data_IF_949151078926
#
_entry.id   IF_949151078926
#
_cell.length_a   1.000
_cell.length_b   1.000
_cell.length_c   1.000
_cell.angle_alpha   90.00
_cell.angle_beta   90.00
_cell.angle_gamma   90.00
#
_symmetry.space_group_name_H-M   'P 1'
#
loop_
_entity.id
_entity.type
_entity.pdbx_description
1 polymer ?
#
# COMPACT_ATOMS: atom_id res chain seq x y z
N UNK A 1 -8.97 1.88 -8.60
CA UNK A 1 -9.16 1.05 -7.44
C UNK A 1 -10.59 1.41 -6.66
N UNK A 2 -11.12 0.18 -6.29
CA UNK A 2 -11.95 0.44 -5.20
C UNK A 2 -12.08 0.62 -4.13
N UNK A 3 -11.26 -0.51 -3.28
CA UNK A 3 -10.95 -0.09 -1.94
C UNK A 3 -9.51 -0.53 -1.65
N UNK A 4 -9.73 -0.25 0.01
CA UNK A 4 -8.22 -0.04 0.45
C UNK A 4 -8.33 -0.92 1.93
N UNK A 5 -7.77 -1.61 2.94
CA UNK A 5 -7.71 -1.81 4.14
C UNK A 5 -5.87 -1.70 4.97
N UNK A 6 -5.89 -0.88 5.45
CA UNK A 6 -6.62 0.57 6.27
C UNK A 6 -7.35 1.54 4.72
N UNK A 7 -8.25 1.67 5.11
CA UNK A 7 -9.25 2.46 4.18
C UNK A 7 -8.43 4.09 4.75
N UNK A 8 -8.29 4.40 3.49
CA UNK A 8 -7.79 6.25 3.53
C UNK A 8 -8.53 7.29 4.69
N UNK A 9 -7.46 7.41 5.45
CA UNK A 9 -7.93 8.52 6.55
C UNK A 9 -8.10 7.57 7.82
N UNK A 10 -7.75 6.44 7.66
CA UNK A 10 -8.48 5.31 8.96
C UNK A 10 -7.64 5.76 10.15
N UNK A 11 -8.42 5.78 11.53
CA UNK A 11 -8.04 6.02 12.73
C UNK A 11 -8.41 4.68 13.10
N UNK A 12 -7.10 4.86 14.39
CA UNK A 12 -7.47 3.47 15.27
C UNK A 12 -6.80 1.83 14.70
N UNK A 13 -5.82 1.97 14.05
CA UNK A 13 -5.70 0.94 13.06
C UNK A 13 -4.41 0.23 14.06
N UNK A 14 -4.30 -0.60 14.30
CA UNK A 14 -3.59 -1.70 15.33
C UNK A 14 -2.22 -1.95 14.88
N UNK A 15 -1.62 -1.69 15.67
CA UNK A 15 0.52 -1.86 15.51
C UNK A 15 0.91 -3.23 15.20
N UNK A 16 -0.37 -4.22 15.45
CA UNK A 16 0.63 -5.04 15.12
C UNK A 16 -0.15 -5.62 13.80
N UNK A 17 -1.11 -5.35 12.95
CA UNK A 17 -1.38 -5.40 11.96
C UNK A 17 -0.05 -5.61 10.40
N UNK A 18 -0.26 -5.80 9.94
CA UNK A 18 0.87 -5.92 9.00
C UNK A 18 0.97 -6.23 7.72
N UNK A 19 0.10 -6.49 6.64
CA UNK A 19 -1.05 -6.59 5.96
C UNK A 19 -1.16 -4.93 5.59
N UNK A 20 -1.25 -4.55 4.52
CA UNK A 20 -2.03 -3.02 3.46
C UNK A 20 -2.33 -4.15 2.14
N UNK A 21 -3.47 -4.15 2.29
CA UNK A 21 -4.54 -4.52 0.94
C UNK A 21 -5.14 -3.47 0.03
N UNK A 22 -5.20 -3.41 -1.06
CA UNK A 22 -5.38 -2.19 -2.02
C UNK A 22 -6.47 -3.20 -3.05
N UNK A 23 -7.35 -2.75 -3.18
CA UNK A 23 -8.13 -3.86 -4.08
C UNK A 23 -8.62 -2.79 -5.66
N UNK A 24 -8.32 -3.25 -6.62
CA UNK A 24 -8.74 -3.01 -8.16
C UNK A 24 -9.80 -3.24 -8.43
N UNK A 25 -10.50 -2.25 -9.54
CA UNK A 25 -11.71 -2.87 -10.25
C UNK A 25 -11.39 -3.81 -11.24
N UNK A 26 -9.87 -4.19 -11.54
CA UNK A 26 -9.54 -5.55 -12.61
C UNK A 26 -8.74 -6.04 -12.32
N UNK A 27 -8.24 -7.24 -12.80
CA UNK A 27 -7.26 -8.32 -12.39
C UNK A 27 -5.66 -7.15 -12.77
N UNK A 28 -4.68 -7.16 -11.81
CA UNK A 28 -3.66 -6.03 -12.18
C UNK A 28 -2.72 -7.49 -12.17
N UNK A 29 -1.55 -6.82 -12.86
CA UNK A 29 0.03 -7.29 -12.73
C UNK A 29 1.07 -6.42 -12.11
N UNK A 30 2.17 -7.08 -11.71
CA UNK A 30 2.92 -5.93 -11.24
C UNK A 30 3.49 -4.91 -12.64
N UNK A 31 3.61 -3.73 -12.44
CA UNK A 31 4.05 -2.92 -13.87
C UNK A 31 5.87 -2.72 -13.43
N UNK A 32 6.46 -1.38 -14.36
CA UNK A 32 7.25 -1.54 -14.18
C UNK A 32 8.20 -1.04 -12.98
N UNK A 33 7.42 -0.10 -12.13
CA UNK A 33 7.71 0.66 -11.01
C UNK A 33 7.71 0.29 -9.89
N UNK A 34 6.50 -1.26 -9.53
CA UNK A 34 6.65 -1.68 -8.67
C UNK A 34 7.40 -2.22 -7.71
N UNK A 35 8.59 -2.37 -7.81
CA UNK A 35 9.68 -2.08 -6.64
C UNK A 35 9.82 -0.69 -6.23
N UNK A 36 9.07 0.18 -6.90
CA UNK A 36 9.37 1.83 -6.20
C UNK A 36 7.76 2.15 -4.69
N UNK A 37 6.88 1.12 -4.88
CA UNK A 37 6.35 1.30 -3.91
C UNK A 37 6.19 0.99 -2.65
N UNK A 38 6.06 1.57 -1.99
CA UNK A 38 6.71 1.93 -0.25
C UNK A 38 5.42 2.22 0.76
N UNK A 39 5.99 2.26 1.81
CA UNK A 39 5.00 2.31 2.96
C UNK A 39 6.08 3.54 3.88
N UNK A 40 5.48 4.50 4.48
CA UNK A 40 6.51 5.65 4.91
C UNK A 40 5.32 6.02 6.55
N UNK A 41 5.89 6.14 7.40
CA UNK A 41 6.05 6.55 8.67
C UNK A 41 6.11 7.78 8.26
N UNK A 42 5.33 8.89 8.41
CA UNK A 42 4.90 10.42 8.16
C UNK A 42 5.59 11.00 9.12
N UNK A 43 5.06 10.33 10.76
CA UNK A 43 5.37 10.67 11.81
C UNK A 43 7.09 11.03 12.11
N UNK A 44 7.85 9.82 11.94
CA UNK A 44 8.59 9.71 11.97
C UNK A 44 10.15 10.26 10.45
N UNK A 45 9.31 10.33 9.64
CA UNK A 45 10.07 10.69 8.02
C UNK A 45 10.56 9.20 7.49
N UNK A 46 10.65 8.15 8.08
CA UNK A 46 11.51 7.21 7.86
C UNK A 46 10.04 5.54 6.82
N UNK A 47 10.76 5.41 5.82
CA UNK A 47 10.21 4.31 5.48
C UNK A 47 10.31 2.89 6.58
N UNK A 48 8.88 2.19 6.23
CA UNK A 48 8.90 0.91 7.02
C UNK A 48 9.33 -0.06 5.91
N UNK A 49 10.01 -1.05 6.69
CA UNK A 49 10.27 -2.24 5.88
C UNK A 49 9.07 -3.28 5.11
N UNK A 50 9.08 -3.20 3.84
CA UNK A 50 8.36 -4.28 3.23
C UNK A 50 8.93 -5.71 3.22
N UNK A 51 8.52 -6.49 4.01
CA UNK A 51 8.99 -8.25 4.00
C UNK A 51 8.13 -8.84 2.59
N UNK A 52 7.81 -8.08 1.97
CA UNK A 52 6.67 -9.11 0.51
C UNK A 52 5.56 -7.83 -0.02
N UNK A 53 5.32 -8.24 -1.10
CA UNK A 53 4.44 -7.76 -2.24
C UNK A 53 3.66 -9.01 -3.00
N UNK A 54 2.39 -9.34 -2.97
CA UNK A 54 2.21 -10.11 -3.62
C UNK A 54 0.80 -9.72 -4.48
N UNK A 55 0.37 -10.22 -5.10
CA UNK A 55 -0.88 -9.54 -6.51
C UNK A 55 -1.91 -11.57 -6.40
N UNK A 56 -3.15 -11.00 -6.21
CA UNK A 56 -3.82 -12.54 -5.92
C UNK A 56 -5.09 -11.65 -7.01
N UNK A 57 -5.15 -11.99 -8.40
CA UNK A 57 -6.06 -11.57 -9.50
C UNK A 57 -6.31 -10.00 -9.33
N UNK A 58 -7.47 -9.15 -8.77
CA UNK A 58 -7.71 -7.35 -8.63
C UNK A 58 -7.06 -7.02 -7.13
N UNK A 59 -6.03 -8.02 -6.41
CA UNK A 59 -5.95 -7.45 -4.65
C UNK A 59 -4.34 -7.46 -5.13
N UNK A 60 -3.53 -6.28 -4.25
CA UNK A 60 -2.50 -6.28 -4.02
C UNK A 60 -2.22 -6.33 -2.17
N UNK A 61 -1.10 -6.91 -1.88
CA UNK A 61 -1.15 -7.32 -0.24
C UNK A 61 0.39 -6.98 0.03
N UNK A 62 0.69 -5.71 1.01
CA UNK A 62 1.49 -5.20 1.06
C UNK A 62 2.03 -5.89 2.33
N UNK A 63 3.19 -6.55 2.98
CA UNK A 63 3.17 -7.26 4.13
C UNK A 63 4.39 -6.60 4.64
N UNK A 64 4.41 -5.73 6.12
CA UNK A 64 5.40 -5.25 6.76
C UNK A 64 6.34 -5.96 7.84
N UNK A 65 7.19 -6.04 8.67
CA UNK A 65 7.69 -6.22 9.30
C UNK A 65 6.61 -5.79 10.73
N UNK A 66 6.83 -6.42 11.96
CA UNK A 66 5.69 -6.04 13.02
C UNK A 66 6.41 -4.63 13.95
N UNK A 67 6.85 -3.59 13.34
CA UNK A 67 7.29 -2.29 13.77
C UNK A 67 6.43 -0.98 14.01
N UNK A 68 5.37 -1.18 13.24
CA UNK A 68 4.31 0.13 13.65
C UNK A 68 4.18 0.62 14.86
N UNK A 69 4.72 1.78 15.22
CA UNK A 69 4.46 2.76 16.29
C UNK A 69 3.14 3.27 16.38
N UNK A 70 2.80 3.11 17.53
CA UNK A 70 1.87 3.63 18.34
C UNK A 70 1.59 5.20 17.85
N UNK A 71 0.20 5.58 17.66
CA UNK A 71 -0.20 6.96 17.37
C UNK A 71 0.65 7.57 16.23
N UNK A 72 1.16 6.58 15.36
CA UNK A 72 1.93 7.47 14.40
C UNK A 72 1.27 7.33 12.76
N UNK A 73 1.06 8.62 12.02
CA UNK A 73 0.54 8.45 10.39
C UNK A 73 1.51 7.24 9.88
N UNK A 74 0.86 7.29 8.96
CA UNK A 74 1.66 6.03 7.67
C UNK A 74 1.08 6.61 6.71
N UNK A 75 1.74 6.60 5.16
CA UNK A 75 1.24 6.74 4.40
C UNK A 75 1.57 5.91 3.55
N UNK A 76 0.75 5.30 2.67
CA UNK A 76 1.04 3.89 1.56
C UNK A 76 1.09 4.87 0.06
N UNK A 77 2.33 4.55 -0.43
CA UNK A 77 2.35 5.17 -1.79
C UNK A 77 2.89 4.40 -3.40
N UNK A 78 2.09 3.86 -4.02
CA UNK A 78 2.15 3.42 -5.38
C UNK A 78 2.51 4.34 -6.49
N UNK A 79 3.68 4.66 -7.26
CA UNK A 79 4.06 5.40 -8.44
C UNK A 79 3.14 4.77 -9.21
N UNK A 80 2.96 5.90 -10.38
CA UNK A 80 2.54 5.88 -11.60
C UNK A 80 3.02 4.53 -12.43
N UNK A 81 2.76 3.91 -12.90
CA UNK A 81 3.23 2.60 -13.92
C UNK A 81 3.77 1.51 -12.72
N UNK A 82 3.93 1.78 -11.26
CA UNK A 82 3.75 0.10 -10.58
C UNK A 82 3.04 -0.62 -10.53
N UNK A 83 1.45 -0.28 -10.74
CA UNK A 83 0.66 -1.61 -11.47
C UNK A 83 -0.19 -1.37 -12.71
N UNK A 84 -0.15 -2.15 -13.02
CA UNK A 84 -0.94 -2.39 -14.71
C UNK A 84 -2.43 -3.32 -14.84
N UNK A 85 -3.28 -3.68 -15.83
CA UNK A 85 -3.66 -4.60 -15.67
C UNK A 85 -3.49 -5.84 -16.51
N UNK A 86 -4.45 -6.61 -17.06
CA UNK A 86 -3.67 -7.52 -17.91
C UNK A 86 -3.55 -7.08 -19.58
N UNK A 87 -4.33 -6.00 -19.51
CA UNK A 87 -4.49 -5.71 -21.26
C UNK A 87 -2.90 -4.65 -21.16
N UNK A 88 -2.32 -4.48 -20.65
CA UNK A 88 -1.04 -3.79 -20.03
C UNK A 88 -1.09 -2.45 -20.13
N UNK A 89 -2.20 -1.51 -19.96
CA UNK A 89 -2.60 -0.22 -19.46
C UNK A 89 -1.79 -0.13 -17.76
N UNK A 90 -0.77 0.50 -17.81
CA UNK A 90 -0.59 1.17 -16.45
C UNK A 90 -1.52 1.94 -15.41
N UNK A 91 -1.52 1.84 -13.98
CA UNK A 91 -1.53 3.11 -13.04
C UNK A 91 -1.56 4.07 -14.16
N UNK A 92 -2.02 4.97 -14.98
CA UNK A 92 -1.48 6.44 -14.91
C UNK A 92 -0.94 7.61 -13.85
N UNK A 93 -1.59 7.42 -12.85
CA UNK A 93 -1.53 8.70 -12.13
C UNK A 93 -1.36 7.09 -10.45
N UNK A 94 -0.35 8.20 -9.86
CA UNK A 94 0.67 7.97 -8.58
C UNK A 94 -0.62 7.72 -7.77
N UNK A 95 -0.77 6.70 -6.78
CA UNK A 95 -1.52 6.96 -5.70
C UNK A 95 -1.10 6.85 -4.16
N UNK A 96 -1.54 7.68 -3.54
CA UNK A 96 -1.44 7.59 -1.89
C UNK A 96 -2.83 7.81 -1.11
N UNK A 97 -2.16 7.51 -0.05
CA UNK A 97 -3.14 7.24 1.09
C UNK A 97 -2.81 7.44 2.43
N UNK A 98 -3.10 7.86 3.58
CA UNK A 98 -2.71 8.10 5.08
C UNK A 98 -3.47 7.12 5.83
N UNK A 99 -2.98 6.63 7.09
CA UNK A 99 -3.91 5.49 8.31
C UNK A 99 -2.80 6.08 9.56
N UNK A 100 -3.75 6.03 10.48
CA UNK A 100 -2.90 6.28 11.39
C UNK A 100 -3.41 5.07 12.90
N UNK A 101 -2.33 4.69 13.45
CA UNK A 101 -2.32 3.79 14.22
C UNK A 101 -2.71 3.37 15.97
N UNK A 102 -3.15 3.12 16.55
CA UNK A 102 -3.31 2.82 17.97
C UNK A 102 -3.12 1.51 18.33
#
# INVERSE_FOLDING_TARGET
>A
MTSSNPTSGATGVSVTSRNITITFSENIQAGAKFSEIYVKNLSTGKLTTITSKTISGNTLTITQTYNRLNNNNYQVYLPSAAIKDTAGNNLTTAYSYQFQTI
#
